data_IF_444936491754
#
_entry.id   IF_444936491754
#
_cell.length_a   1.000
_cell.length_b   1.000
_cell.length_c   1.000
_cell.angle_alpha   90.00
_cell.angle_beta   90.00
_cell.angle_gamma   90.00
#
_symmetry.space_group_name_H-M   'P 1'
#
loop_
_entity.id
_entity.type
_entity.pdbx_description
1 polymer ?
#
# COMPACT_ATOMS: atom_id res chain seq x y z
N UNK A 1 5.41 5.59 -2.73
CA UNK A 1 4.70 6.32 -3.76
C UNK A 1 4.55 7.70 -3.16
N UNK A 2 4.75 8.42 -4.11
CA UNK A 2 4.02 9.91 -3.75
C UNK A 2 3.33 10.48 -4.42
N UNK A 3 2.36 11.23 -3.98
CA UNK A 3 0.72 11.95 -4.65
C UNK A 3 0.86 12.47 -6.12
N UNK A 4 1.94 13.04 -6.69
CA UNK A 4 2.42 13.07 -7.79
C UNK A 4 2.34 12.26 -8.87
N UNK A 5 3.57 11.05 -8.07
CA UNK A 5 3.56 9.71 -8.90
C UNK A 5 1.73 8.90 -8.94
N UNK A 6 0.98 9.46 -7.84
CA UNK A 6 -0.21 8.42 -8.25
C UNK A 6 -1.40 9.38 -9.18
N UNK A 7 -1.18 10.76 -9.19
CA UNK A 7 -1.59 11.53 -10.46
C UNK A 7 -1.19 11.14 -11.58
N UNK A 8 0.01 11.28 -11.58
CA UNK A 8 0.54 10.75 -12.89
C UNK A 8 0.20 9.59 -13.61
N UNK A 9 -0.33 8.11 -12.51
CA UNK A 9 -0.35 6.84 -12.76
C UNK A 9 -2.09 7.15 -13.22
N UNK A 10 -2.70 7.82 -12.82
CA UNK A 10 -4.10 8.29 -13.30
C UNK A 10 -4.07 8.75 -14.31
N UNK A 11 -3.55 9.59 -14.74
CA UNK A 11 -3.57 10.04 -15.98
C UNK A 11 -2.99 9.12 -17.15
N UNK A 12 -2.31 7.79 -16.35
CA UNK A 12 -1.67 7.05 -17.92
C UNK A 12 -2.58 5.76 -17.31
N UNK A 13 -4.03 5.71 -17.31
CA UNK A 13 -5.03 4.71 -16.84
C UNK A 13 -4.29 3.40 -16.12
N UNK A 14 -3.20 3.93 -15.06
CA UNK A 14 -3.07 2.98 -14.15
C UNK A 14 -3.93 2.34 -13.20
N UNK A 15 -4.19 1.47 -13.01
CA UNK A 15 -4.99 0.92 -11.58
C UNK A 15 -3.83 0.40 -10.62
N UNK A 16 -3.88 0.75 -9.48
CA UNK A 16 -2.78 0.64 -8.48
C UNK A 16 -3.38 -0.77 -7.58
N UNK A 17 -2.88 -1.93 -7.00
CA UNK A 17 -3.01 -2.64 -6.11
C UNK A 17 -1.94 -2.52 -4.80
N UNK A 18 -2.70 -2.86 -3.67
CA UNK A 18 -1.56 -2.13 -2.57
C UNK A 18 -1.98 -3.80 -1.79
N UNK A 19 -0.48 -4.09 -1.29
CA UNK A 19 -0.26 -5.31 -0.42
C UNK A 19 -0.09 -4.76 1.01
N UNK A 20 -1.33 -4.91 1.32
CA UNK A 20 -1.29 -4.13 3.13
C UNK A 20 -0.87 -4.92 4.42
N UNK A 21 -1.05 -5.66 4.07
CA UNK A 21 -0.78 -6.70 5.21
C UNK A 21 1.39 -6.47 5.24
N UNK A 22 1.96 -6.46 4.34
CA UNK A 22 3.19 -5.40 4.96
C UNK A 22 3.16 -4.47 6.34
N UNK A 23 2.42 -4.00 6.36
CA UNK A 23 2.06 -3.12 7.71
C UNK A 23 1.87 -4.29 8.99
N UNK A 24 1.29 -5.20 8.85
CA UNK A 24 1.40 -6.26 9.90
C UNK A 24 2.20 -6.88 10.43
N UNK A 25 3.41 -7.26 9.53
CA UNK A 25 4.14 -8.39 9.02
C UNK A 25 5.32 -7.62 9.14
N UNK A 26 5.62 -6.64 8.68
CA UNK A 26 6.77 -6.07 8.21
C UNK A 26 6.55 -4.45 8.50
N UNK A 27 5.92 -3.60 9.43
CA UNK A 27 5.75 -2.76 10.16
C UNK A 27 6.95 -2.26 10.44
N UNK A 28 7.42 -2.72 11.51
CA UNK A 28 8.85 -2.43 11.84
C UNK A 28 9.97 -2.71 11.31
N UNK A 29 10.18 -3.47 10.58
CA UNK A 29 11.19 -3.18 9.63
C UNK A 29 11.36 -2.56 8.36
N UNK A 30 9.79 -2.54 8.02
CA UNK A 30 10.13 -0.98 6.91
C UNK A 30 10.59 0.07 7.89
N UNK A 31 9.93 1.04 8.70
CA UNK A 31 10.40 1.64 9.51
C UNK A 31 12.07 2.28 9.42
N UNK A 32 12.54 0.76 10.26
CA UNK A 32 13.59 0.35 11.22
C UNK A 32 15.14 0.38 10.15
N UNK A 33 14.50 -0.54 9.43
CA UNK A 33 15.51 -1.28 8.41
C UNK A 33 15.13 -1.30 6.99
N UNK A 34 14.44 -0.92 6.41
CA UNK A 34 14.06 -1.30 4.88
C UNK A 34 14.25 -0.08 4.12
N UNK A 35 13.29 0.92 4.52
CA UNK A 35 12.98 2.17 4.38
C UNK A 35 12.90 3.68 4.73
N UNK A 36 13.17 3.37 6.02
CA UNK A 36 13.16 4.76 7.12
C UNK A 36 12.02 5.62 7.37
N UNK A 37 11.69 6.27 8.55
CA UNK A 37 10.68 6.22 9.26
C UNK A 37 9.85 7.23 8.28
N UNK A 38 10.52 7.85 7.42
CA UNK A 38 9.90 8.98 6.76
C UNK A 38 9.41 8.32 5.58
N UNK A 39 9.72 7.17 4.68
CA UNK A 39 9.27 6.72 3.47
C UNK A 39 7.90 5.42 4.14
N UNK A 40 8.39 4.91 5.51
CA UNK A 40 7.26 3.99 5.88
C UNK A 40 5.89 4.65 6.44
N UNK A 41 6.23 5.44 6.67
CA UNK A 41 5.09 6.83 6.93
C UNK A 41 3.46 6.99 5.64
N UNK A 42 4.17 6.81 4.68
CA UNK A 42 3.61 6.99 3.71
C UNK A 42 3.79 5.87 2.57
N UNK A 43 4.25 4.37 2.72
CA UNK A 43 4.56 2.91 1.82
C UNK A 43 3.04 2.57 1.50
N UNK A 44 2.22 2.13 1.81
CA UNK A 44 1.18 2.01 1.82
C UNK A 44 -0.18 3.34 1.73
N UNK A 45 0.12 4.01 0.37
CA UNK A 45 -0.90 5.45 0.17
C UNK A 45 -2.23 5.15 -0.54
N UNK A 46 -3.21 4.13 0.36
CA UNK A 46 -4.27 3.87 -0.25
C UNK A 46 -5.11 5.24 -0.19
N UNK A 47 -5.80 5.78 0.53
CA UNK A 47 -6.12 7.42 1.03
C UNK A 47 -5.30 8.40 -0.18
N UNK A 48 -4.35 8.54 -0.08
CA UNK A 48 -3.59 9.58 -1.70
C UNK A 48 -3.83 8.74 -3.20
N UNK A 49 -4.59 7.19 -2.99
CA UNK A 49 -4.51 7.08 -4.68
C UNK A 49 -6.09 7.09 -4.54
N UNK A 50 -6.79 7.15 -3.12
CA UNK A 50 -8.65 7.33 -3.74
C UNK A 50 -8.66 8.96 -4.06
N UNK A 51 -7.66 9.87 -2.97
CA UNK A 51 -7.68 11.49 -3.40
C UNK A 51 -7.41 11.69 -5.39
N UNK A 52 -6.33 10.97 -5.37
CA UNK A 52 -6.06 11.54 -6.99
C UNK A 52 -6.81 10.59 -8.00
N UNK A 53 -8.52 9.75 -7.52
CA UNK A 53 -8.83 9.26 -8.50
C UNK A 53 -9.56 8.27 -8.87
N UNK A 54 -8.18 7.18 -8.49
CA UNK A 54 -8.35 5.80 -8.20
C UNK A 54 -9.09 4.76 -7.77
N UNK A 55 -9.54 3.85 -8.61
CA UNK A 55 -9.71 2.33 -8.54
C UNK A 55 -8.75 1.76 -7.90
N UNK A 56 -8.70 1.34 -6.94
CA UNK A 56 -7.77 0.49 -6.23
C UNK A 56 -8.17 -0.82 -5.69
N UNK A 57 -7.33 -1.67 -5.50
CA UNK A 57 -7.47 -3.02 -4.70
C UNK A 57 -6.53 -3.41 -4.00
N UNK A 58 -6.72 -4.23 -2.90
CA UNK A 58 -5.95 -4.52 -1.45
C UNK A 58 -5.76 -5.95 -2.11
N UNK A 59 -4.79 -7.03 -1.85
CA UNK A 59 -4.29 -8.19 -1.97
C UNK A 59 -3.35 -8.57 -0.45
N UNK A 60 -3.50 -10.00 0.07
CA UNK A 60 -2.22 -10.58 0.87
C UNK A 60 -0.71 -11.24 0.41
N UNK A 61 -1.13 -11.05 -0.99
CA UNK A 61 0.30 -11.05 -1.63
C UNK A 61 0.84 -12.86 -1.26
N UNK A 62 -0.59 -13.78 -1.25
CA UNK A 62 0.00 -15.19 -1.32
C UNK A 62 0.33 -16.00 -2.33
N UNK A 63 1.37 -16.76 -1.35
CA UNK A 63 1.55 -17.16 -0.02
C UNK A 63 2.63 -16.67 0.34
N UNK A 64 3.18 -15.60 0.06
CA UNK A 64 4.56 -14.79 0.87
C UNK A 64 3.44 -14.59 2.08
N UNK A 65 2.21 -13.66 2.30
CA UNK A 65 1.07 -14.22 3.43
C UNK A 65 0.34 -15.28 3.17
N UNK A 66 -0.47 -15.50 4.30
CA UNK A 66 -1.77 -16.29 4.02
C UNK A 66 -3.12 -15.76 3.76
N UNK A 67 -3.95 -15.95 3.18
CA UNK A 67 -5.24 -16.16 2.78
C UNK A 67 -5.75 -14.88 3.88
N UNK A 68 -6.61 -13.89 3.93
CA UNK A 68 -7.52 -13.34 5.10
C UNK A 68 -8.03 -12.01 4.69
N UNK A 69 -8.80 -11.96 4.09
CA UNK A 69 -9.66 -10.96 3.78
C UNK A 69 -9.81 -9.72 4.67
N UNK A 70 -10.70 -10.60 5.80
CA UNK A 70 -10.64 -9.76 7.49
C UNK A 70 -9.60 -8.97 8.03
N UNK A 71 -8.34 -9.60 7.79
CA UNK A 71 -7.21 -8.93 8.48
C UNK A 71 -6.58 -7.95 7.79
N UNK A 72 -6.80 -8.17 6.10
CA UNK A 72 -6.37 -7.12 5.72
C UNK A 72 -7.44 -6.06 5.64
N UNK A 73 -8.58 -6.28 5.63
CA UNK A 73 -9.83 -5.27 6.01
C UNK A 73 -8.94 -4.30 7.13
N UNK A 74 -9.08 -5.00 8.41
CA UNK A 74 -8.69 -4.63 9.69
C UNK A 74 -7.37 -3.77 10.16
N UNK A 75 -6.79 -4.17 8.85
CA UNK A 75 -5.25 -3.01 8.33
C UNK A 75 -4.80 -1.79 7.51
N UNK A 76 -5.84 -2.13 6.55
CA UNK A 76 -6.06 -0.97 5.81
C UNK A 76 -6.92 0.68 6.10
#
# INVERSE_FOLDING_TARGET
VTSEQLKRAFRLGVTPSFYIDHIYYYGDALKEVIVGPKRASRFMPINSAKKAGHRFTIHTDSPSSPIGVLREMRVA
#
